data_IF_234189996429
#
_entry.id   IF_234189996429
#
_cell.length_a   1.000
_cell.length_b   1.000
_cell.length_c   1.000
_cell.angle_alpha   90.00
_cell.angle_beta   90.00
_cell.angle_gamma   90.00
#
_symmetry.space_group_name_H-M   'P 1'
#
loop_
_entity.id
_entity.type
_entity.pdbx_description
1 polymer ?
#
# COMPACT_ATOMS: atom_id res chain seq x y z
N UNK A 1 -15.95 9.93 -7.11
CA UNK A 1 -15.82 10.33 -6.01
C UNK A 1 -16.41 9.22 -4.54
N UNK A 2 -15.90 9.18 -3.63
CA UNK A 2 -16.08 8.01 -2.89
C UNK A 2 -17.05 8.93 -1.83
N UNK A 3 -17.98 7.87 -1.60
CA UNK A 3 -19.22 8.39 -0.76
C UNK A 3 -19.06 8.37 0.54
N UNK A 4 -18.79 8.98 1.72
CA UNK A 4 -18.48 8.42 2.78
C UNK A 4 -19.12 7.99 3.91
N UNK A 5 -20.30 8.60 3.24
CA UNK A 5 -22.25 7.88 3.89
C UNK A 5 -22.19 6.76 3.72
N UNK A 6 -21.77 6.05 3.13
CA UNK A 6 -22.30 4.48 2.92
C UNK A 6 -22.20 3.59 3.66
N UNK A 7 -22.92 2.97 4.08
CA UNK A 7 -23.08 1.48 5.32
C UNK A 7 -21.62 1.09 5.16
N UNK A 8 -20.85 1.04 4.27
CA UNK A 8 -20.02 -0.19 3.52
C UNK A 8 -18.50 0.57 4.00
N UNK A 9 -18.99 1.70 4.04
CA UNK A 9 -17.56 2.58 4.06
C UNK A 9 -17.51 2.70 5.97
N UNK A 10 -16.42 1.59 6.03
CA UNK A 10 -16.19 1.12 8.02
C UNK A 10 -14.88 2.25 8.09
N UNK A 11 -14.35 3.03 7.14
CA UNK A 11 -12.85 4.08 7.92
C UNK A 11 -13.59 5.41 7.92
N UNK A 12 -13.87 6.00 9.07
CA UNK A 12 -13.99 7.37 9.17
C UNK A 12 -12.72 8.38 9.67
N UNK A 13 -11.63 7.98 8.88
CA UNK A 13 -10.00 8.76 9.11
C UNK A 13 -10.05 9.21 7.44
N UNK A 14 -10.77 8.90 6.61
CA UNK A 14 -10.63 9.03 4.71
C UNK A 14 -9.21 8.82 4.85
N UNK A 15 -8.46 7.48 5.37
CA UNK A 15 -7.52 7.29 5.25
C UNK A 15 -7.82 5.80 4.17
N UNK A 16 -7.25 5.56 3.25
CA UNK A 16 -7.41 3.97 2.91
C UNK A 16 -6.64 3.18 2.17
N UNK A 17 -5.75 2.51 2.86
CA UNK A 17 -4.61 1.72 2.53
C UNK A 17 -4.93 1.24 1.10
N UNK A 18 -4.07 1.54 -0.03
CA UNK A 18 -3.63 1.08 -1.58
C UNK A 18 -2.28 0.06 -1.10
N UNK A 19 -1.73 0.36 -0.79
CA UNK A 19 -0.09 -0.17 -0.56
C UNK A 19 0.41 -0.31 1.09
N UNK A 20 1.11 -1.30 1.41
CA UNK A 20 1.53 -1.49 2.65
C UNK A 20 2.88 -2.86 2.91
N UNK A 21 3.51 -2.12 3.88
CA UNK A 21 4.50 -3.27 4.01
C UNK A 21 4.14 -3.86 6.07
N UNK A 22 4.24 -4.96 5.70
CA UNK A 22 4.55 -5.56 6.86
C UNK A 22 5.38 -7.22 7.29
N UNK A 23 5.38 -7.04 8.63
CA UNK A 23 6.44 -8.28 8.91
C UNK A 23 5.01 -9.55 9.44
N UNK A 24 4.99 -10.61 8.76
CA UNK A 24 4.44 -11.63 9.42
C UNK A 24 6.38 -12.82 10.41
N UNK A 25 5.52 -13.06 11.31
CA UNK A 25 6.44 -13.91 11.80
C UNK A 25 7.90 -13.45 11.77
N UNK A 26 8.95 -14.13 10.93
CA UNK A 26 10.40 -13.44 10.39
C UNK A 26 10.28 -13.29 9.02
N UNK A 27 8.65 -13.40 8.31
CA UNK A 27 8.63 -12.87 6.71
C UNK A 27 8.48 -11.83 6.77
N UNK A 28 8.91 -10.99 5.69
CA UNK A 28 8.20 -9.55 5.03
C UNK A 28 7.24 -9.83 3.83
N UNK A 29 6.17 -8.62 4.12
CA UNK A 29 5.24 -8.71 2.89
C UNK A 29 5.07 -7.40 2.88
N UNK A 30 4.87 -7.23 1.02
CA UNK A 30 4.26 -6.37 1.07
C UNK A 30 2.73 -6.74 -0.16
N UNK A 31 2.01 -5.68 0.00
CA UNK A 31 0.52 -5.42 -0.52
C UNK A 31 0.07 -4.58 -1.33
N UNK A 32 -0.39 -4.52 -2.18
CA UNK A 32 -0.92 -3.55 -3.22
C UNK A 32 -2.13 -4.22 -3.96
N UNK A 33 -3.23 -2.98 -3.87
CA UNK A 33 -4.21 -2.96 -4.90
C UNK A 33 -4.44 -2.36 -6.13
N UNK A 34 -2.98 -2.16 -6.91
CA UNK A 34 -2.48 -1.59 -8.13
C UNK A 34 -2.25 -2.84 -8.61
N UNK A 35 -2.20 -2.32 -9.98
CA UNK A 35 -1.78 -3.47 -10.91
C UNK A 35 -3.28 -4.35 -12.04
N UNK A 36 -4.20 -3.85 -11.70
CA UNK A 36 -5.46 -4.89 -12.17
C UNK A 36 -5.34 -4.47 -13.71
N UNK A 37 -5.31 -3.82 -14.05
CA UNK A 37 -5.00 -3.04 -15.67
C UNK A 37 -4.20 -3.19 -16.39
N UNK A 38 -4.20 -4.21 -17.78
CA UNK A 38 -2.79 -4.05 -18.47
C UNK A 38 -2.15 -2.44 -18.45
N UNK A 39 -2.76 -1.35 -18.50
CA UNK A 39 -2.12 0.31 -18.83
C UNK A 39 -1.30 0.36 -17.20
N UNK A 40 -1.86 0.00 -16.23
CA UNK A 40 -1.15 0.39 -14.90
C UNK A 40 0.19 -0.25 -14.84
N UNK A 41 1.02 -1.04 -15.44
CA UNK A 41 1.98 -1.52 -15.64
C UNK A 41 2.43 -0.92 -16.63
N UNK A 42 2.06 -0.03 -17.56
CA UNK A 42 2.99 1.03 -18.58
C UNK A 42 3.26 2.13 -17.69
N UNK A 43 2.65 2.48 -16.28
CA UNK A 43 3.25 3.17 -15.51
C UNK A 43 4.33 3.02 -15.01
N UNK A 44 5.58 3.64 -15.10
CA UNK A 44 7.17 3.55 -14.60
C UNK A 44 7.19 3.47 -12.93
N UNK A 45 6.05 4.28 -11.90
CA UNK A 45 6.13 4.46 -10.63
C UNK A 45 5.44 2.97 -10.15
N UNK A 46 4.56 2.64 -10.77
CA UNK A 46 4.23 0.78 -10.76
C UNK A 46 5.30 0.07 -10.32
N UNK A 47 5.54 0.07 -11.92
CA UNK A 47 6.44 -1.16 -11.72
C UNK A 47 7.66 -0.70 -10.92
N UNK A 48 8.31 0.40 -10.52
CA UNK A 48 9.46 0.31 -9.37
C UNK A 48 8.95 0.60 -8.38
N UNK A 49 8.16 0.74 -7.78
CA UNK A 49 7.36 0.39 -6.77
C UNK A 49 7.29 -1.33 -6.11
N UNK A 50 7.03 -1.94 -7.29
CA UNK A 50 6.93 -3.63 -7.44
C UNK A 50 8.15 -3.77 -7.34
N UNK A 51 9.21 -3.11 -8.08
CA UNK A 51 10.50 -4.07 -8.08
C UNK A 51 10.89 -3.57 -6.96
N UNK A 52 11.29 -2.27 -6.16
CA UNK A 52 11.80 -2.10 -4.59
C UNK A 52 11.02 -2.96 -3.35
N UNK A 53 9.78 -3.38 -4.15
CA UNK A 53 9.05 -4.08 -2.57
C UNK A 53 9.82 -5.66 -2.72
N UNK A 54 10.13 -6.17 -4.38
CA UNK A 54 10.60 -7.51 -4.21
C UNK A 54 12.02 -7.20 -3.71
N UNK A 55 12.67 -6.62 -3.75
CA UNK A 55 14.16 -6.55 -3.11
C UNK A 55 13.77 -5.96 -1.94
N UNK A 56 13.35 -5.43 -1.18
CA UNK A 56 13.03 -5.55 0.22
C UNK A 56 12.54 -6.82 0.64
N UNK A 57 11.20 -7.71 -0.09
CA UNK A 57 10.74 -8.87 0.75
C UNK A 57 12.02 -9.75 0.34
N UNK A 58 13.07 -9.41 -0.48
CA UNK A 58 14.19 -10.40 -0.94
C UNK A 58 14.95 -9.91 0.19
N UNK A 59 15.08 -9.22 1.40
CA UNK A 59 16.24 -8.68 2.28
C UNK A 59 17.73 -7.46 1.53
N UNK A 60 17.06 -7.29 0.19
CA UNK A 60 18.25 -6.76 -0.12
C UNK A 60 18.26 -5.41 -0.18
N UNK A 61 17.46 -4.51 0.42
CA UNK A 61 17.05 -3.23 0.69
C UNK A 61 16.39 -2.89 2.21
N UNK A 62 16.40 -2.07 2.79
CA UNK A 62 16.38 -1.66 4.24
C UNK A 62 14.94 -0.71 3.52
N UNK A 63 13.89 -0.87 4.72
CA UNK A 63 12.58 -0.38 4.64
C UNK A 63 11.40 -0.53 5.78
N UNK A 64 11.13 0.97 6.04
CA UNK A 64 9.80 0.53 7.34
C UNK A 64 8.68 -0.07 6.94
N UNK A 65 7.76 -0.50 7.88
CA UNK A 65 6.92 -1.42 8.00
C UNK A 65 5.69 -0.58 9.37
N UNK A 66 6.09 0.22 9.33
CA UNK A 66 5.42 1.67 10.15
C UNK A 66 4.80 1.75 9.39
N UNK A 67 3.03 2.69 9.86
CA UNK A 67 2.36 2.61 9.01
C UNK A 67 2.64 4.29 8.96
N UNK A 68 2.33 5.29 8.51
CA UNK A 68 1.96 6.47 8.54
C UNK A 68 1.22 6.96 9.67
N UNK A 69 1.68 8.35 10.22
CA UNK A 69 0.24 9.04 11.58
C UNK A 69 -1.30 8.77 10.75
N UNK A 70 -1.82 8.16 11.64
CA UNK A 70 -3.53 8.35 11.28
C UNK A 70 -3.71 10.54 11.19
N UNK A 71 -4.42 10.54 9.63
CA UNK A 71 -4.48 11.92 9.30
C UNK A 71 -5.48 12.39 10.80
N UNK A 72 -5.30 13.61 11.36
CA UNK A 72 -5.65 14.41 12.24
C UNK A 72 -7.10 14.89 11.83
N UNK A 73 -8.32 14.43 12.25
CA UNK A 73 -9.56 14.59 11.54
C UNK A 73 -10.20 16.07 10.74
N UNK A 74 -10.38 16.45 10.15
CA UNK A 74 -10.35 17.92 9.23
C UNK A 74 -11.74 18.32 9.52
#
# INVERSE_FOLDING_TARGET
>A
KLDYNNPRVHRTDHDFAVAWSKMYGKGRVFYSTLGHTKESWDDPDITKMYFEAIKWVLGMTEGSTAPHARPQTR
#
